data_IF_018000624553
#
_entry.id   IF_018000624553
#
_cell.length_a   1.000
_cell.length_b   1.000
_cell.length_c   1.000
_cell.angle_alpha   90.00
_cell.angle_beta   90.00
_cell.angle_gamma   90.00
#
_symmetry.space_group_name_H-M   'P 1'
#
loop_
_entity.id
_entity.type
_entity.pdbx_description
1 polymer ?
#
# COMPACT_ATOMS: atom_id res chain seq x y z
N UNK A 1 1.35 -10.98 -16.90
CA UNK A 1 -0.13 -10.81 -17.01
C UNK A 1 -0.62 -9.86 -16.58
N UNK A 2 -1.63 -9.06 -16.99
CA UNK A 2 -1.23 -7.65 -16.43
C UNK A 2 -2.82 -7.11 -16.18
N UNK A 3 -2.94 -6.09 -15.39
CA UNK A 3 -4.28 -5.37 -15.25
C UNK A 3 -5.76 -6.25 -14.10
N UNK A 4 -4.52 -5.68 -12.29
CA UNK A 4 -6.07 -4.96 -11.85
C UNK A 4 -6.68 -3.91 -11.94
N UNK A 5 -8.07 -4.37 -12.09
CA UNK A 5 -8.64 -3.19 -12.27
C UNK A 5 -8.16 -1.75 -11.43
N UNK A 6 -8.85 -0.69 -12.11
CA UNK A 6 -8.79 0.67 -11.65
C UNK A 6 -9.60 0.93 -10.30
N UNK A 7 -9.02 0.16 -9.45
CA UNK A 7 -9.34 -0.01 -7.88
C UNK A 7 -8.38 1.24 -7.31
N UNK A 8 -9.03 2.57 -6.82
CA UNK A 8 -8.41 3.27 -6.19
C UNK A 8 -8.02 2.40 -4.84
N UNK A 9 -6.97 3.13 -5.08
CA UNK A 9 -6.52 2.66 -3.01
C UNK A 9 -7.44 2.97 -2.07
N UNK A 10 -7.50 2.04 -1.26
CA UNK A 10 -8.49 2.61 -0.05
C UNK A 10 -7.98 3.37 1.16
N UNK A 11 -6.48 3.16 0.83
CA UNK A 11 -5.71 4.07 2.12
C UNK A 11 -4.25 4.16 1.72
N UNK A 12 -3.25 5.16 1.75
CA UNK A 12 -2.15 5.66 1.52
C UNK A 12 -1.37 6.31 2.61
N UNK A 13 -0.52 5.39 3.41
CA UNK A 13 -0.05 5.64 4.66
C UNK A 13 1.19 6.10 4.49
N UNK A 14 1.84 7.75 4.68
CA UNK A 14 3.04 8.04 4.44
C UNK A 14 4.00 8.69 5.78
N UNK A 15 5.16 8.66 5.24
CA UNK A 15 6.40 8.58 6.19
C UNK A 15 7.23 9.67 5.43
N UNK A 16 7.10 10.89 4.80
CA UNK A 16 8.07 11.96 3.82
C UNK A 16 8.04 11.29 2.73
N UNK A 17 8.84 11.14 2.23
CA UNK A 17 8.96 10.21 1.01
C UNK A 17 8.08 8.86 0.45
N UNK A 18 8.17 7.94 1.91
CA UNK A 18 7.76 7.13 1.60
C UNK A 18 6.47 6.65 2.12
N UNK A 19 5.99 5.83 1.10
CA UNK A 19 4.36 5.43 1.53
C UNK A 19 3.96 4.01 1.56
N UNK A 20 2.54 3.53 2.23
CA UNK A 20 2.67 2.49 2.12
C UNK A 20 1.26 2.34 1.44
N UNK A 21 0.95 1.95 0.18
CA UNK A 21 -0.98 1.67 -0.65
C UNK A 21 -1.34 0.87 0.31
N UNK A 22 -2.44 0.60 0.34
CA UNK A 22 -3.52 -0.72 0.45
C UNK A 22 -4.41 -0.50 -0.56
N UNK A 23 -4.62 -1.61 -1.26
CA UNK A 23 -5.64 -1.56 -2.52
C UNK A 23 -6.45 -3.16 -1.89
N UNK A 24 -7.55 -3.08 -1.97
CA UNK A 24 -8.61 -3.72 -2.40
C UNK A 24 -8.12 -4.81 -3.58
N UNK A 25 -8.49 -6.09 -3.60
CA UNK A 25 -8.35 -6.90 -5.00
C UNK A 25 -9.58 -7.74 -4.48
N UNK A 26 -10.00 -8.19 -5.54
CA UNK A 26 -11.19 -9.38 -6.02
C UNK A 26 -10.67 -9.72 -6.77
N UNK A 27 -11.04 -11.21 -6.21
CA UNK A 27 -10.38 -12.72 -7.36
C UNK A 27 -11.54 -13.98 -6.58
N UNK A 28 -11.60 -15.07 -7.35
CA UNK A 28 -12.49 -15.87 -7.28
C UNK A 28 -12.63 -16.15 -6.09
N UNK A 29 -11.66 -16.75 -5.10
CA UNK A 29 -11.52 -17.02 -3.43
C UNK A 29 -11.94 -15.71 -2.98
N UNK A 30 -12.35 -14.98 -3.08
CA UNK A 30 -12.63 -13.54 -1.95
C UNK A 30 -12.42 -12.60 -2.00
N UNK A 31 -12.18 -11.51 -1.06
CA UNK A 31 -12.05 -10.38 -1.14
C UNK A 31 -10.33 -10.18 -0.66
N UNK A 32 -9.34 -9.66 -1.40
CA UNK A 32 -8.08 -10.13 -0.55
C UNK A 32 -7.75 -8.15 -0.87
N UNK A 33 -6.62 -8.07 0.33
CA UNK A 33 -5.54 -6.97 1.10
C UNK A 33 -4.31 -6.59 0.57
N UNK A 34 -4.06 -6.10 -0.53
CA UNK A 34 -2.25 -6.32 -0.53
C UNK A 34 -2.07 -4.72 -0.43
N UNK A 35 -0.68 -4.94 0.18
CA UNK A 35 -0.17 -3.55 0.51
C UNK A 35 1.24 -2.89 -0.62
N UNK A 36 1.53 -2.33 -1.03
CA UNK A 36 2.30 -1.88 -1.95
C UNK A 36 3.40 -0.60 -1.25
N UNK A 37 4.52 -0.87 -1.05
CA UNK A 37 5.70 0.04 -0.18
C UNK A 37 6.67 0.48 -1.73
N UNK A 38 6.17 1.86 -1.31
CA UNK A 38 7.08 2.76 -2.36
C UNK A 38 7.78 4.41 -1.85
N UNK A 39 9.26 4.65 -1.88
CA UNK A 39 9.71 5.81 -2.24
C UNK A 39 9.13 6.57 -3.29
N UNK A 40 8.24 8.02 -3.27
CA UNK A 40 8.26 8.48 -4.68
C UNK A 40 9.21 9.88 -4.47
N UNK A 41 9.74 10.38 -5.32
CA UNK A 41 10.92 11.27 -5.79
C UNK A 41 10.14 12.22 -7.19
N UNK A 42 10.66 13.21 -7.14
CA UNK A 42 10.42 13.93 -8.62
C UNK A 42 12.17 14.07 -9.60
N UNK A 43 11.69 14.20 -10.50
CA UNK A 43 13.12 13.91 -11.64
C UNK A 43 12.96 15.47 -12.13
N UNK A 44 13.90 15.59 -12.60
CA UNK A 44 14.48 17.10 -13.08
C UNK A 44 13.36 18.00 -13.92
N UNK A 45 12.58 17.30 -14.78
CA UNK A 45 11.37 17.78 -15.60
C UNK A 45 10.44 17.87 -14.32
N UNK A 46 10.24 17.76 -13.18
CA UNK A 46 9.47 17.55 -12.30
C UNK A 46 8.36 16.80 -11.97
N UNK A 47 8.69 15.76 -12.75
CA UNK A 47 7.69 14.44 -12.93
C UNK A 47 7.78 13.76 -11.88
N UNK A 48 6.60 13.21 -10.83
CA UNK A 48 6.30 12.04 -9.28
C UNK A 48 7.12 10.76 -10.14
N UNK A 49 8.07 10.08 -9.81
CA UNK A 49 8.37 8.64 -9.70
C UNK A 49 8.01 8.34 -7.86
N UNK A 50 7.80 6.80 -8.58
CA UNK A 50 7.94 5.95 -6.85
C UNK A 50 8.99 4.53 -7.40
N UNK A 51 9.79 4.37 -6.22
CA UNK A 51 11.41 3.59 -6.48
C UNK A 51 10.48 2.26 -5.41
N UNK A 52 10.88 1.21 -5.47
CA UNK A 52 11.25 -0.04 -4.79
C UNK A 52 12.82 0.01 -3.89
N UNK A 53 13.34 0.60 -3.85
CA UNK A 53 14.51 0.70 -3.74
C UNK A 53 14.67 1.56 -2.21
N UNK A 54 15.48 1.07 -1.61
CA UNK A 54 15.75 1.96 0.06
C UNK A 54 16.95 1.93 0.81
N UNK A 55 17.21 2.74 0.92
CA UNK A 55 18.67 3.13 1.63
C UNK A 55 18.51 2.88 2.90
N UNK A 56 19.73 2.16 3.69
CA UNK A 56 19.65 2.15 5.18
C UNK A 56 19.40 2.87 6.21
N UNK A 57 19.33 4.13 5.91
CA UNK A 57 18.34 4.89 6.83
C UNK A 57 16.79 4.85 6.55
N UNK A 58 16.38 4.15 5.62
CA UNK A 58 15.06 4.30 5.38
C UNK A 58 14.17 3.05 5.87
N UNK A 59 14.92 1.96 5.70
CA UNK A 59 14.85 0.40 6.26
C UNK A 59 13.97 0.70 7.55
N UNK A 60 13.86 1.10 8.55
CA UNK A 60 13.50 1.27 10.19
C UNK A 60 12.11 2.13 9.82
N UNK A 61 11.90 3.59 8.96
CA UNK A 61 11.05 3.70 8.44
C UNK A 61 9.79 3.03 7.31
N UNK A 62 10.49 1.77 5.98
CA UNK A 62 9.76 0.83 6.19
C UNK A 62 9.21 -0.15 6.57
N UNK A 63 9.88 -0.88 7.80
CA UNK A 63 9.51 -1.33 8.94
C UNK A 63 8.21 -1.11 9.17
N UNK A 64 8.65 0.30 9.84
CA UNK A 64 6.87 0.92 10.71
C UNK A 64 6.35 1.24 9.34
N UNK A 65 5.87 1.55 8.62
CA UNK A 65 4.99 1.65 7.42
C UNK A 65 4.13 0.55 7.50
N UNK A 66 5.28 -0.91 7.38
CA UNK A 66 4.62 -2.36 6.81
C UNK A 66 3.91 -2.69 8.36
N UNK A 67 4.31 -2.36 9.35
CA UNK A 67 3.47 -2.55 10.86
C UNK A 67 2.61 -2.28 10.68
N UNK A 68 2.10 -0.45 10.30
CA UNK A 68 0.78 -0.04 10.34
C UNK A 68 -0.05 -0.67 9.11
N UNK A 69 0.44 -0.80 8.09
CA UNK A 69 -0.62 -1.33 7.46
C UNK A 69 -0.73 -3.16 7.50
N UNK A 70 -0.11 -3.50 8.38
CA UNK A 70 -0.42 -5.37 8.59
C UNK A 70 -1.58 -4.94 9.31
N UNK A 71 -1.63 -3.52 10.39
CA UNK A 71 -2.34 -3.46 11.27
C UNK A 71 -4.23 -3.08 10.83
N UNK A 72 -3.72 -2.33 9.74
CA UNK A 72 -4.96 -1.44 8.63
C UNK A 72 -5.45 -2.44 8.04
N UNK A 73 -4.79 -2.96 7.29
CA UNK A 73 -5.60 -4.72 6.60
C UNK A 73 -6.33 -5.42 7.15
N UNK A 74 -5.98 -6.03 8.65
CA UNK A 74 -6.88 -6.98 9.65
C UNK A 74 -7.88 -6.01 9.66
N UNK A 75 -7.88 -4.87 9.88
CA UNK A 75 -8.97 -4.27 10.46
C UNK A 75 -10.24 -3.78 9.10
N UNK A 76 -9.54 -3.63 8.14
CA UNK A 76 -10.45 -3.92 6.82
C UNK A 76 -11.02 -4.90 6.77
N UNK A 77 -10.12 -6.25 6.74
CA UNK A 77 -10.57 -7.50 6.76
C UNK A 77 -11.44 -7.90 7.76
N UNK A 78 -11.77 -7.40 9.23
CA UNK A 78 -12.76 -7.48 9.98
C UNK A 78 -14.01 -6.99 10.20
N UNK A 79 -13.78 -5.75 9.32
CA UNK A 79 -14.75 -5.12 8.84
C UNK A 79 -15.68 -5.50 7.71
N UNK A 80 -14.95 -5.60 6.66
CA UNK A 80 -15.94 -6.78 5.52
C UNK A 80 -16.29 -7.72 6.30
N UNK A 81 -15.59 -8.86 6.85
CA UNK A 81 -16.52 -10.02 7.44
C UNK A 81 -17.98 -9.27 8.02
N UNK A 82 -17.74 -8.77 8.88
CA UNK A 82 -18.98 -7.94 9.84
C UNK A 82 -20.13 -7.42 8.44
N UNK A 83 -19.79 -7.16 7.70
CA UNK A 83 -20.85 -6.30 6.24
C UNK A 83 -21.16 -7.36 5.33
N UNK A 84 -20.71 -8.77 5.59
CA UNK A 84 -21.36 -10.32 4.68
C UNK A 84 -22.30 -11.04 5.99
N UNK A 85 -22.25 -10.84 7.10
CA UNK A 85 -22.91 -11.40 8.27
C UNK A 85 -24.30 -10.78 8.72
#
# INVERSE_FOLDING_TARGET
MTNTPDSKPIDTIRDGSLKATIWKRFGDNGNFYSVEISRTWRDDEGKYHDSHSFTGSELLRVSRLADIAYSETRLLRDADRKSLA
#
